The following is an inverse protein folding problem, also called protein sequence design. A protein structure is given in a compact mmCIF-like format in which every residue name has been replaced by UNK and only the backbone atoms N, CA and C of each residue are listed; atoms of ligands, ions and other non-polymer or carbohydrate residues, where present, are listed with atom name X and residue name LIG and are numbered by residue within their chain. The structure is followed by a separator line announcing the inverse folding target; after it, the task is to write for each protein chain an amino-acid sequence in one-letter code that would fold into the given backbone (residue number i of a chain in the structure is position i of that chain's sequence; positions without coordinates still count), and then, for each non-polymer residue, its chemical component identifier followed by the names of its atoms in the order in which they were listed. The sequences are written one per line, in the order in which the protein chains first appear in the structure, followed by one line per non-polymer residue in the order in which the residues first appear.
data_IF_759824587769
#
_entry.id   IF_759824587769
#
_cell.length_a   1.000
_cell.length_b   1.000
_cell.length_c   1.000
_cell.angle_alpha   90.00
_cell.angle_beta   90.00
_cell.angle_gamma   90.00
#
_symmetry.space_group_name_H-M   'P 1'
#
loop_
_entity.id
_entity.type
_entity.pdbx_description
1 polymer ?
#
# COMPACT_ATOMS: atom_id res chain seq x y z
N UNK A 1 57.65 2.58 -57.40
CA UNK A 1 56.15 3.35 -57.77
C UNK A 1 54.82 3.03 -56.61
N UNK A 2 54.48 3.51 -56.01
CA UNK A 2 53.31 2.89 -54.68
C UNK A 2 53.41 2.12 -53.83
N UNK A 3 53.29 2.51 -52.47
CA UNK A 3 52.58 3.04 -51.49
C UNK A 3 51.46 2.26 -50.37
N UNK A 4 51.47 2.48 -49.48
CA UNK A 4 50.49 2.12 -48.57
C UNK A 4 50.93 0.81 -47.57
N UNK A 5 51.02 0.57 -46.42
CA UNK A 5 50.32 1.03 -45.05
C UNK A 5 50.84 0.32 -44.14
N UNK A 6 51.13 0.45 -42.63
CA UNK A 6 50.28 1.42 -42.35
C UNK A 6 51.09 1.07 -40.51
N UNK A 7 51.12 2.18 -39.48
CA UNK A 7 51.70 2.27 -38.37
C UNK A 7 50.14 1.48 -37.68
N UNK A 8 49.93 0.95 -36.52
CA UNK A 8 49.37 1.35 -35.75
C UNK A 8 49.93 2.50 -33.99
N UNK A 9 48.91 3.16 -34.18
CA UNK A 9 49.00 4.47 -33.11
C UNK A 9 48.12 3.80 -32.37
N UNK A 10 48.45 3.84 -30.70
CA UNK A 10 47.37 3.06 -29.73
C UNK A 10 46.82 4.38 -29.01
N UNK A 11 45.72 4.76 -29.44
CA UNK A 11 45.14 5.82 -28.95
C UNK A 11 44.45 5.37 -27.65
N UNK A 12 45.04 5.68 -26.38
CA UNK A 12 44.36 5.61 -24.83
C UNK A 12 42.89 6.44 -25.10
N UNK A 13 41.94 5.77 -25.50
CA UNK A 13 40.61 6.40 -25.04
C UNK A 13 39.93 6.58 -23.58
N UNK A 14 40.22 8.11 -23.31
CA UNK A 14 39.55 8.14 -21.52
C UNK A 14 37.60 7.86 -21.49
N UNK A 15 37.47 7.05 -21.17
CA UNK A 15 36.15 6.75 -20.60
C UNK A 15 35.98 7.94 -19.46
N UNK A 16 34.86 8.67 -20.15
CA UNK A 16 34.02 9.39 -19.42
C UNK A 16 33.28 8.32 -18.23
N UNK A 17 33.17 8.04 -17.36
CA UNK A 17 31.98 7.50 -16.34
C UNK A 17 31.26 8.60 -15.95
N UNK A 18 30.34 8.83 -16.75
CA UNK A 18 28.93 9.42 -16.53
C UNK A 18 28.32 9.11 -15.36
N UNK A 19 28.91 9.84 -13.98
CA UNK A 19 27.89 9.22 -12.88
C UNK A 19 26.46 9.94 -13.26
N UNK A 20 25.45 8.83 -13.49
CA UNK A 20 24.14 8.60 -13.72
C UNK A 20 23.67 9.63 -11.71
N UNK A 21 23.55 10.40 -12.12
CA UNK A 21 22.50 10.80 -10.47
C UNK A 21 21.18 10.48 -10.64
N UNK A 22 21.04 9.31 -9.82
CA UNK A 22 19.32 8.73 -10.21
C UNK A 22 18.75 9.61 -9.23
N UNK A 23 17.96 9.92 -10.26
CA UNK A 23 17.11 11.48 -10.24
C UNK A 23 16.05 10.64 -8.75
N UNK A 24 15.78 11.45 -7.49
CA UNK A 24 14.96 10.80 -6.81
C UNK A 24 13.33 10.50 -6.91
N UNK A 25 12.48 9.98 -6.81
CA UNK A 25 11.58 10.01 -7.24
C UNK A 25 10.01 9.87 -6.18
N UNK A 26 9.46 10.53 -6.68
CA UNK A 26 8.64 11.37 -5.63
C UNK A 26 7.26 9.54 -5.42
N UNK A 27 6.73 10.25 -4.05
CA UNK A 27 5.84 9.62 -3.69
C UNK A 27 4.31 10.10 -4.10
N UNK A 28 3.20 9.91 -4.37
CA UNK A 28 1.73 10.35 -4.30
C UNK A 28 0.95 9.80 -3.58
N UNK A 29 0.41 10.08 -3.31
CA UNK A 29 -1.10 9.53 -1.70
C UNK A 29 -2.03 10.41 -2.26
N UNK A 30 -3.43 9.63 -2.03
CA UNK A 30 -4.60 10.34 -1.65
C UNK A 30 -5.12 9.36 -0.35
N UNK A 31 -5.74 10.74 0.31
CA UNK A 31 -6.11 9.88 1.79
C UNK A 31 -7.44 9.33 1.94
N UNK A 32 -7.75 9.30 0.78
CA UNK A 32 -8.40 8.02 0.45
C UNK A 32 -8.94 7.19 -1.08
N UNK A 33 -9.00 6.06 -1.42
CA UNK A 33 -9.05 5.68 -2.96
C UNK A 33 -10.17 5.90 -3.43
N UNK A 34 -11.58 5.91 -2.60
CA UNK A 34 -12.62 6.29 -3.53
C UNK A 34 -13.47 7.43 -2.84
N UNK A 35 -14.21 7.84 -3.17
CA UNK A 35 -14.69 9.41 -2.75
C UNK A 35 -16.03 9.46 -3.46
N UNK A 36 -16.98 10.10 -2.88
CA UNK A 36 -18.22 10.33 -3.59
C UNK A 36 -18.44 11.43 -4.80
N UNK A 37 -19.67 11.70 -5.64
CA UNK A 37 -19.30 12.86 -6.53
C UNK A 37 -19.37 13.89 -5.39
N UNK A 38 -18.59 15.38 -5.90
CA UNK A 38 -18.87 16.59 -5.38
C UNK A 38 -17.76 16.54 -4.02
N UNK A 39 -16.90 15.32 -3.68
CA UNK A 39 -16.48 15.58 -2.44
C UNK A 39 -14.92 15.96 -2.72
N UNK A 40 -14.13 16.06 -1.81
CA UNK A 40 -12.74 16.58 -2.01
C UNK A 40 -12.14 15.18 -1.52
N UNK A 41 -10.92 15.15 -1.92
CA UNK A 41 -9.73 14.70 -1.56
C UNK A 41 -8.19 15.01 -1.37
N UNK A 42 -7.32 14.72 -0.47
CA UNK A 42 -6.49 15.52 0.32
C UNK A 42 -5.44 14.59 -0.37
N UNK A 43 -4.60 15.28 -1.36
CA UNK A 43 -3.75 14.65 -1.89
C UNK A 43 -2.31 15.02 -1.37
N UNK A 44 -1.35 13.79 -1.36
CA UNK A 44 0.19 14.21 -0.25
C UNK A 44 1.65 14.13 -1.16
N UNK A 45 2.39 14.81 -1.45
CA UNK A 45 3.24 14.25 -2.32
C UNK A 45 4.87 14.49 -1.47
N UNK A 46 5.34 13.39 -0.82
CA UNK A 46 6.74 13.14 -0.22
C UNK A 46 8.23 13.02 -1.06
N UNK A 47 9.30 13.02 -0.89
CA UNK A 47 10.38 12.76 -1.19
C UNK A 47 10.93 14.36 -1.97
N UNK A 48 10.40 15.36 -2.01
CA UNK A 48 10.60 16.51 -2.80
C UNK A 48 11.25 17.14 -1.56
N UNK A 49 12.53 17.77 -2.11
CA UNK A 49 13.37 18.81 -1.20
C UNK A 49 12.56 20.68 -2.24
N UNK A 50 12.33 20.40 -3.32
CA UNK A 50 11.07 21.53 -4.15
C UNK A 50 10.50 21.62 -3.98
N UNK A 51 9.56 22.60 -4.53
CA UNK A 51 8.28 22.57 -4.52
C UNK A 51 7.49 22.14 -5.85
N UNK A 52 6.84 21.15 -5.23
CA UNK A 52 6.31 20.27 -6.11
C UNK A 52 5.13 20.42 -6.50
N UNK A 53 4.79 20.53 -8.18
CA UNK A 53 3.60 20.65 -9.02
C UNK A 53 2.29 19.63 -9.67
N UNK A 54 1.26 19.89 -8.77
CA UNK A 54 0.41 19.22 -9.01
C UNK A 54 -0.81 19.52 -10.48
N UNK A 55 -1.41 17.99 -11.46
CA UNK A 55 -1.64 18.49 -12.09
C UNK A 55 -2.97 17.38 -11.93
N UNK A 56 -4.19 17.49 -12.37
CA UNK A 56 -5.40 16.13 -12.18
C UNK A 56 -6.05 16.30 -13.39
N UNK A 57 -6.41 14.80 -13.75
CA UNK A 57 -7.87 14.48 -15.05
C UNK A 57 -8.84 15.33 -15.20
N UNK A 58 -9.32 15.69 -13.95
CA UNK A 58 -10.58 16.17 -14.02
C UNK A 58 -10.59 17.20 -12.52
N UNK A 59 -11.54 18.16 -12.45
CA UNK A 59 -11.97 19.05 -10.43
C UNK A 59 -11.01 19.60 -10.77
N UNK A 60 -10.95 20.25 -9.28
CA UNK A 60 -10.39 21.44 -9.07
C UNK A 60 -9.01 21.12 -8.11
N UNK A 61 -8.06 21.43 -8.44
CA UNK A 61 -6.87 21.68 -7.23
C UNK A 61 -7.07 23.17 -5.97
N UNK A 62 -7.09 22.61 -5.02
CA UNK A 62 -7.19 23.89 -4.05
C UNK A 62 -5.60 23.65 -3.34
N UNK A 63 -4.72 24.63 -2.81
CA UNK A 63 -3.63 24.25 -2.42
C UNK A 63 -1.95 24.00 -3.40
N UNK A 64 -1.07 24.26 -2.73
CA UNK A 64 0.13 23.61 -3.51
C UNK A 64 1.36 22.94 -2.98
N UNK A 65 2.22 22.36 -3.32
CA UNK A 65 3.50 21.95 -2.62
C UNK A 65 3.23 20.58 -2.38
N UNK A 66 3.70 20.18 -0.84
CA UNK A 66 3.47 19.21 -0.46
C UNK A 66 2.18 18.44 -0.01
N UNK A 67 0.97 19.16 0.42
CA UNK A 67 -0.32 18.93 0.08
C UNK A 67 -1.04 19.91 -0.53
N UNK A 68 -2.06 19.03 -1.53
CA UNK A 68 -3.28 19.89 -2.49
C UNK A 68 -4.83 19.51 -2.15
N UNK A 69 -5.55 19.85 -1.76
CA UNK A 69 -7.22 19.66 -1.74
C UNK A 69 -7.59 19.33 -3.46
N UNK A 70 -8.03 17.87 -3.31
CA UNK A 70 -8.84 17.99 -4.96
C UNK A 70 -10.51 17.88 -4.43
N UNK A 71 -10.80 18.83 -5.45
CA UNK A 71 -12.29 19.39 -5.12
C UNK A 71 -12.91 18.26 -6.68
N UNK A 72 -13.72 17.18 -6.54
CA UNK A 72 -14.02 16.32 -7.42
C UNK A 72 -14.61 16.77 -8.81
N UNK A 73 -15.12 16.50 -9.35
CA UNK A 73 -16.03 17.15 -10.20
C UNK A 73 -17.71 16.28 -10.06
N UNK A 74 -18.54 16.57 -10.30
CA UNK A 74 -19.78 16.30 -11.11
C UNK A 74 -19.89 14.96 -11.72
N UNK A 75 -19.19 14.18 -11.70
CA UNK A 75 -18.80 13.09 -12.69
C UNK A 75 -18.63 11.58 -11.69
N UNK A 76 -19.24 10.73 -12.58
CA UNK A 76 -18.35 9.22 -11.57
C UNK A 76 -17.36 8.84 -12.36
N UNK A 77 -16.28 7.74 -12.12
CA UNK A 77 -15.23 7.15 -12.93
C UNK A 77 -14.06 7.34 -12.08
N UNK A 78 -12.95 6.63 -13.14
CA UNK A 78 -11.98 6.58 -12.42
C UNK A 78 -11.19 7.86 -12.52
N UNK A 79 -10.42 8.57 -11.91
CA UNK A 79 -9.41 9.86 -12.12
C UNK A 79 -8.32 9.40 -11.93
N UNK A 80 -7.48 10.49 -12.15
CA UNK A 80 -5.87 10.59 -11.87
C UNK A 80 -5.58 11.68 -11.41
N UNK A 81 -4.60 11.85 -10.59
CA UNK A 81 -4.21 12.78 -10.12
C UNK A 81 -2.05 12.67 -10.09
N UNK A 82 -1.56 13.66 -10.91
CA UNK A 82 -0.27 13.18 -11.17
C UNK A 82 0.82 14.33 -10.61
N UNK A 83 2.03 14.68 -10.19
CA UNK A 83 2.73 15.60 -9.57
C UNK A 83 3.86 15.32 -10.27
N UNK A 84 4.80 16.44 -10.27
CA UNK A 84 5.85 16.58 -11.28
C UNK A 84 6.91 17.74 -9.76
N UNK A 85 8.26 17.07 -10.14
CA UNK A 85 9.13 18.12 -9.49
C UNK A 85 10.83 18.56 -10.52
N UNK A 86 11.14 19.28 -10.39
CA UNK A 86 12.35 19.62 -10.99
C UNK A 86 13.67 18.46 -10.41
N UNK A 87 14.08 17.94 -11.45
CA UNK A 87 15.02 16.78 -11.57
C UNK A 87 14.90 15.20 -10.83
N UNK A 88 13.27 15.28 -10.66
CA UNK A 88 12.81 14.00 -10.47
C UNK A 88 11.68 13.56 -10.89
N UNK A 89 11.20 11.90 -10.80
CA UNK A 89 10.29 11.20 -11.61
C UNK A 89 8.63 11.78 -10.96
N UNK A 90 7.75 11.76 -12.21
CA UNK A 90 6.93 12.05 -12.03
C UNK A 90 6.07 11.10 -10.82
N UNK A 91 5.14 11.36 -10.27
CA UNK A 91 4.45 9.96 -9.80
C UNK A 91 2.99 10.52 -10.32
N UNK A 92 2.03 9.60 -10.19
CA UNK A 92 0.63 9.43 -10.84
C UNK A 92 0.12 8.83 -9.86
N UNK A 93 -1.01 8.60 -9.23
CA UNK A 93 -2.13 7.98 -8.26
C UNK A 93 -3.56 8.21 -9.25
N UNK A 94 -4.63 7.13 -8.72
CA UNK A 94 -5.91 7.63 -9.08
C UNK A 94 -6.44 7.20 -8.04
N UNK A 95 -7.81 7.49 -8.23
CA UNK A 95 -9.39 7.19 -7.22
C UNK A 95 -10.61 6.91 -7.94
N UNK A 96 -11.71 6.93 -7.45
CA UNK A 96 -12.81 6.29 -8.36
C UNK A 96 -13.79 7.39 -7.74
N UNK A 97 -14.56 7.91 -8.26
CA UNK A 97 -15.50 8.55 -7.76
C UNK A 97 -16.84 8.10 -8.46
N UNK A 98 -17.61 8.10 -7.04
CA UNK A 98 -18.64 7.05 -7.26
C UNK A 98 -20.20 8.01 -6.86
N UNK A 99 -20.90 7.48 -7.54
CA UNK A 99 -22.54 8.44 -7.82
C UNK A 99 -23.44 7.87 -6.27
N UNK A 100 -23.44 9.09 -5.31
CA UNK A 100 -24.67 8.65 -4.60
C UNK A 100 -25.79 8.58 -5.16
N UNK A 101 -26.53 6.56 -4.52
CA UNK A 101 -27.01 6.24 -4.75
C UNK A 101 -28.53 6.82 -5.23
N UNK A 102 -29.15 7.40 -6.35
CA UNK A 102 -30.07 7.33 -6.91
C UNK A 102 -30.48 5.88 -7.99
N UNK A 103 -31.35 5.60 -8.03
CA UNK A 103 -32.10 4.69 -8.93
C UNK A 103 -31.58 4.49 -10.08
N UNK A 104 -31.18 3.08 -10.73
CA UNK A 104 -30.37 3.11 -11.85
C UNK A 104 -31.46 3.07 -13.60
N UNK A 105 -30.48 3.94 -14.41
CA UNK A 105 -30.76 3.74 -15.63
C UNK A 105 -29.98 2.71 -16.60
N UNK A 106 -31.17 1.81 -17.59
CA UNK A 106 -30.41 1.14 -18.06
C UNK A 106 -29.72 1.71 -19.35
N UNK A 107 -28.27 1.50 -19.42
CA UNK A 107 -27.59 1.60 -20.73
C UNK A 107 -26.53 0.21 -20.41
N UNK A 108 -26.06 -0.66 -21.11
CA UNK A 108 -25.25 -1.41 -21.33
C UNK A 108 -23.72 -0.89 -21.01
N UNK A 109 -23.04 -0.50 -19.57
CA UNK A 109 -22.09 0.04 -18.94
C UNK A 109 -20.66 -1.10 -19.72
N UNK A 110 -19.83 -0.48 -19.93
CA UNK A 110 -18.54 -0.98 -20.14
C UNK A 110 -18.14 -1.45 -18.87
N UNK A 111 -17.20 -3.04 -18.82
CA UNK A 111 -17.18 -3.72 -17.39
C UNK A 111 -16.45 -3.07 -16.16
N UNK A 112 -17.36 -2.79 -15.44
CA UNK A 112 -16.79 -1.74 -14.83
C UNK A 112 -15.97 -2.21 -14.03
N UNK A 113 -14.68 -1.33 -14.03
CA UNK A 113 -13.67 -1.86 -13.45
C UNK A 113 -13.52 -0.93 -11.65
N UNK A 114 -14.56 -1.42 -11.16
CA UNK A 114 -14.81 -1.16 -9.52
C UNK A 114 -13.69 -1.15 -8.93
N UNK A 115 -13.01 -0.12 -8.07
CA UNK A 115 -11.82 -0.31 -7.03
C UNK A 115 -12.75 -1.07 -6.02
N UNK A 116 -12.51 -2.13 -5.41
CA UNK A 116 -12.84 -2.52 -4.31
C UNK A 116 -12.79 -2.23 -3.15
N UNK A 117 -14.20 -1.58 -1.89
CA UNK A 117 -14.10 -1.77 -0.56
C UNK A 117 -13.62 -2.57 0.03
N UNK A 118 -12.65 -1.74 1.06
CA UNK A 118 -11.88 -2.95 2.16
C UNK A 118 -12.22 -2.29 3.55
N UNK A 119 -13.21 -4.08 4.05
CA UNK A 119 -13.28 -3.75 5.04
C UNK A 119 -13.18 -4.88 6.49
N UNK A 120 -13.05 -4.64 7.67
CA UNK A 120 -12.68 -5.42 8.46
C UNK A 120 -13.58 -6.32 9.12
N UNK A 121 -13.12 -7.50 8.98
CA UNK A 121 -12.85 -9.17 9.53
C UNK A 121 -12.33 -9.35 10.66
N UNK A 122 -13.20 -9.55 12.45
CA UNK A 122 -12.68 -10.39 13.24
C UNK A 122 -12.33 -11.84 12.71
N UNK A 123 -11.20 -12.29 12.88
CA UNK A 123 -10.54 -14.04 12.56
C UNK A 123 -11.03 -14.55 13.84
N UNK A 124 -11.73 -14.74 14.54
CA UNK A 124 -11.78 -15.85 15.27
C UNK A 124 -11.15 -16.93 16.12
N UNK A 125 -10.73 -17.36 16.82
CA UNK A 125 -10.03 -18.73 17.18
C UNK A 125 -10.81 -19.72 16.93
N UNK A 126 -10.58 -20.87 16.01
CA UNK A 126 -11.03 -21.87 14.87
C UNK A 126 -12.05 -21.46 14.40
N UNK A 127 -12.27 -20.21 13.77
CA UNK A 127 -13.13 -19.82 12.71
C UNK A 127 -12.36 -19.81 11.24
N UNK A 128 -13.15 -20.26 10.55
CA UNK A 128 -12.21 -20.37 9.21
C UNK A 128 -12.75 -18.94 8.56
N UNK A 129 -11.53 -18.12 7.01
CA UNK A 129 -11.74 -16.93 6.72
C UNK A 129 -13.18 -17.55 5.84
N UNK A 130 -13.97 -16.45 5.90
CA UNK A 130 -15.34 -16.51 4.75
C UNK A 130 -14.53 -16.44 3.44
N UNK A 131 -15.04 -17.71 2.27
CA UNK A 131 -14.70 -17.49 0.95
C UNK A 131 -15.50 -16.71 0.27
N UNK A 132 -14.76 -16.30 -0.89
CA UNK A 132 -15.71 -15.39 -1.61
C UNK A 132 -15.34 -13.72 -1.81
N UNK A 133 -14.52 -13.57 -1.31
CA UNK A 133 -13.42 -12.12 -1.40
C UNK A 133 -12.65 -11.53 -2.17
N UNK A 134 -12.73 -10.72 -2.98
CA UNK A 134 -11.30 -10.23 -3.66
C UNK A 134 -10.22 -10.66 -3.14
N UNK A 135 -9.82 -9.83 -2.32
CA UNK A 135 -8.54 -10.25 -1.94
C UNK A 135 -8.99 -10.43 0.03
N UNK A 136 -8.27 -10.86 0.41
CA UNK A 136 -8.01 -11.81 1.93
C UNK A 136 -6.59 -10.76 2.15
N UNK A 137 -6.68 -9.14 2.63
CA UNK A 137 -5.63 -8.82 3.71
C UNK A 137 -5.50 -9.77 5.14
N UNK A 138 -4.35 -8.76 5.88
CA UNK A 138 -4.02 -9.57 7.22
C UNK A 138 -2.88 -8.72 7.74
N UNK A 139 -3.66 -8.65 9.34
CA UNK A 139 -2.31 -7.88 10.37
C UNK A 139 -1.82 -8.82 11.23
N UNK A 140 -0.65 -9.15 11.13
CA UNK A 140 -0.03 -9.87 11.05
C UNK A 140 1.14 -9.86 12.44
N UNK A 141 0.58 -9.87 13.92
CA UNK A 141 2.45 -10.31 14.62
C UNK A 141 2.57 -11.43 15.13
N UNK A 142 3.56 -12.18 15.16
CA UNK A 142 4.69 -13.08 14.85
C UNK A 142 4.77 -13.37 16.54
N UNK A 143 4.73 -12.64 17.02
CA UNK A 143 4.98 -12.62 18.76
C UNK A 143 4.43 -11.57 19.61
N UNK A 144 4.15 -11.76 21.23
CA UNK A 144 3.79 -10.05 21.32
C UNK A 144 5.01 -9.26 21.33
N UNK A 145 4.53 -7.87 21.58
CA UNK A 145 5.92 -6.87 21.38
C UNK A 145 6.12 -6.98 22.92
N UNK A 146 7.31 -6.29 22.67
CA UNK A 146 8.28 -6.32 23.55
C UNK A 146 8.11 -4.43 24.21
N UNK A 147 8.64 -3.81 25.03
CA UNK A 147 8.28 -2.40 25.65
C UNK A 147 8.99 -1.67 24.46
N UNK A 148 10.11 -1.73 23.76
CA UNK A 148 10.31 -0.62 22.33
C UNK A 148 9.21 -1.36 21.33
N UNK A 149 8.64 -2.24 20.71
CA UNK A 149 7.93 -2.21 19.61
C UNK A 149 6.28 -2.05 20.29
N UNK A 150 5.71 -2.26 21.35
CA UNK A 150 4.28 -1.98 21.73
C UNK A 150 3.63 -0.69 21.27
N UNK A 151 4.08 0.47 21.11
CA UNK A 151 3.83 1.34 21.16
C UNK A 151 3.55 1.98 19.10
N UNK A 152 4.82 0.96 18.83
CA UNK A 152 4.58 0.72 17.15
C UNK A 152 3.23 0.06 16.85
N UNK A 153 3.27 -1.29 17.43
CA UNK A 153 2.32 -1.91 17.23
C UNK A 153 1.23 -1.64 18.07
N UNK A 154 0.93 -0.98 18.76
CA UNK A 154 -0.68 -0.11 19.35
C UNK A 154 -1.27 0.73 17.79
N UNK A 155 -0.11 1.64 17.70
CA UNK A 155 -0.31 2.74 16.38
C UNK A 155 -0.68 1.70 15.60
N UNK A 156 -0.57 0.58 15.45
CA UNK A 156 -0.48 -0.23 13.68
C UNK A 156 -2.29 -0.81 14.18
N UNK A 157 -2.46 -1.39 15.12
CA UNK A 157 -3.61 -1.27 15.45
C UNK A 157 -5.00 -0.40 15.63
N UNK A 158 -4.29 0.84 16.03
CA UNK A 158 -5.13 1.50 15.81
C UNK A 158 -5.77 2.13 14.45
N UNK A 159 -4.75 2.50 13.69
CA UNK A 159 -4.87 2.49 11.96
C UNK A 159 -5.80 1.08 11.35
N UNK A 160 -5.28 0.00 11.56
CA UNK A 160 -6.39 -1.00 11.40
C UNK A 160 -8.10 -0.85 11.67
N UNK A 161 -8.38 -0.32 12.85
CA UNK A 161 -9.65 0.27 13.41
C UNK A 161 -9.87 1.59 12.71
N UNK A 162 -9.34 2.15 12.38
CA UNK A 162 -10.03 3.36 11.77
C UNK A 162 -9.93 3.57 10.67
N UNK A 163 -9.27 3.10 9.34
CA UNK A 163 -9.05 2.95 8.47
C UNK A 163 -9.71 1.68 7.53
N UNK A 164 -10.64 0.89 7.92
CA UNK A 164 -11.39 -0.14 7.51
C UNK A 164 -12.87 -0.49 8.14
N UNK A 165 -13.85 0.29 7.61
CA UNK A 165 -15.20 -0.16 8.36
C UNK A 165 -15.47 -1.61 8.35
N UNK A 166 -16.72 -1.57 8.73
CA UNK A 166 -16.88 -3.10 9.37
C UNK A 166 -17.68 -3.71 8.24
N UNK A 167 -16.96 -5.15 7.52
CA UNK A 167 -17.99 -5.56 6.29
C UNK A 167 -18.76 -5.77 6.40
N UNK A 168 -19.76 -5.82 7.59
CA UNK A 168 -21.01 -6.18 7.96
C UNK A 168 -21.62 -4.90 7.41
N UNK A 169 -21.37 -3.71 7.10
CA UNK A 169 -22.21 -2.68 6.58
C UNK A 169 -21.89 -2.31 5.40
N UNK A 170 -20.63 -3.68 4.56
CA UNK A 170 -20.58 -3.43 3.52
C UNK A 170 -21.15 -4.70 2.46
N UNK A 171 -21.26 -5.78 3.07
CA UNK A 171 -22.21 -6.99 2.49
C UNK A 171 -23.67 -6.89 2.54
N UNK A 172 -24.22 -6.03 2.79
CA UNK A 172 -25.78 -5.18 2.64
C UNK A 172 -25.66 -4.90 1.01
N UNK A 173 -24.68 -4.04 0.84
CA UNK A 173 -24.89 -2.85 -0.59
C UNK A 173 -23.28 -3.42 -1.66
N UNK A 174 -23.30 -4.29 -1.29
CA UNK A 174 -21.89 -4.94 -2.44
C UNK A 174 -21.47 -6.07 -2.03
N UNK A 175 -21.43 -6.71 -3.43
CA UNK A 175 -21.16 -8.69 -3.46
C UNK A 175 -19.77 -9.09 -3.23
N UNK A 176 -19.58 -10.17 -2.11
CA UNK A 176 -18.34 -10.17 -1.54
C UNK A 176 -16.93 -10.52 -2.66
N UNK A 177 -17.44 -10.44 -4.00
CA UNK A 177 -16.41 -10.77 -4.65
C UNK A 177 -15.98 -8.75 -5.54
N UNK A 178 -16.92 -7.57 -4.37
CA UNK A 178 -16.32 -6.63 -4.76
C UNK A 178 -15.73 -6.30 -3.95
N UNK A 179 -15.57 -6.90 -3.09
CA UNK A 179 -15.00 -6.43 -1.29
C UNK A 179 -13.51 -7.67 -0.89
N UNK A 180 -13.30 -6.48 -0.72
CA UNK A 180 -11.73 -6.59 0.29
C UNK A 180 -11.84 -7.26 1.38
N UNK A 181 -11.00 -8.74 2.40
CA UNK A 181 -11.69 -8.69 3.72
C UNK A 181 -9.91 -8.65 4.44
N UNK A 182 -10.24 -7.66 5.23
CA UNK A 182 -9.45 -7.13 5.66
C UNK A 182 -9.55 -7.88 7.61
N UNK A 183 -8.04 -8.58 7.77
CA UNK A 183 -8.50 -10.09 8.93
C UNK A 183 -7.74 -9.39 9.71
N UNK A 184 -8.19 -9.79 11.12
CA UNK A 184 -7.43 -9.23 12.31
C UNK A 184 -7.43 -11.06 13.03
N UNK A 185 -6.54 -11.40 13.34
CA UNK A 185 -6.30 -12.77 14.15
C UNK A 185 -6.48 -12.37 15.48
N UNK A 186 -7.94 -12.95 16.22
CA UNK A 186 -7.77 -12.56 17.93
C UNK A 186 -8.97 -13.81 18.66
N UNK A 187 -8.54 -14.43 19.58
CA UNK A 187 -8.77 -15.55 20.29
C UNK A 187 -10.02 -15.57 21.02
N UNK A 188 -11.02 -14.17 21.23
CA UNK A 188 -12.61 -13.99 21.53
C UNK A 188 -12.85 -12.98 20.56
N UNK A 189 -14.25 -12.95 20.51
CA UNK A 189 -14.94 -11.83 19.49
C UNK A 189 -14.69 -10.40 20.40
N UNK A 190 -14.71 -9.23 19.85
CA UNK A 190 -14.28 -8.09 20.45
C UNK A 190 -16.00 -8.00 21.01
N UNK A 191 -15.86 -7.03 22.40
CA UNK A 191 -17.12 -6.76 23.51
C UNK A 191 -17.58 -5.66 22.44
N UNK A 192 -17.02 -4.73 21.47
CA UNK A 192 -18.24 -4.28 20.83
C UNK A 192 -17.81 -3.68 19.17
N UNK A 193 -18.37 -3.48 18.73
CA UNK A 193 -17.96 -2.98 16.92
C UNK A 193 -16.57 -2.27 16.86
N UNK A 194 -16.41 -1.47 17.88
CA UNK A 194 -14.91 -0.83 17.71
C UNK A 194 -14.10 -0.98 19.49
N UNK A 195 -13.72 -2.00 19.44
CA UNK A 195 -12.66 -2.54 20.47
C UNK A 195 -11.48 -1.62 20.68
N UNK A 196 -11.22 -0.94 21.56
CA UNK A 196 -9.55 -0.42 21.66
C UNK A 196 -8.47 -1.28 21.55
N UNK A 197 -7.39 -0.54 21.10
CA UNK A 197 -6.37 -1.67 20.41
C UNK A 197 -5.19 -2.00 21.69
N UNK A 198 -5.65 -1.27 22.55
CA UNK A 198 -5.22 -1.87 23.65
C UNK A 198 -6.36 -3.84 24.17
N UNK A 199 -6.87 -3.63 23.70
CA UNK A 199 -7.89 -5.28 23.62
C UNK A 199 -7.41 -6.29 22.69
N UNK A 200 -7.51 -5.36 21.33
CA UNK A 200 -7.37 -6.12 20.38
C UNK A 200 -5.43 -6.89 20.75
N UNK A 201 -4.92 -6.44 21.43
CA UNK A 201 -3.27 -6.57 21.70
C UNK A 201 -3.56 -7.63 22.62
N UNK A 202 -4.30 -7.55 23.50
CA UNK A 202 -4.75 -8.58 24.65
C UNK A 202 -5.25 -9.68 24.18
N UNK A 203 -6.02 -9.89 23.40
CA UNK A 203 -7.03 -10.80 22.89
C UNK A 203 -6.47 -11.07 21.09
N UNK A 204 -4.96 -11.17 21.35
CA UNK A 204 -4.03 -11.63 19.83
C UNK A 204 -4.07 -12.65 19.53
N UNK A 205 -4.55 -13.33 18.47
CA UNK A 205 -4.29 -14.63 18.15
C UNK A 205 -2.54 -14.80 17.30
N UNK A 206 -1.73 -14.63 18.51
CA UNK A 206 -0.57 -14.93 17.77
C UNK A 206 0.33 -16.34 17.43
N UNK A 207 -0.55 -17.57 17.78
CA UNK A 207 -0.45 -18.70 17.25
C UNK A 207 -1.09 -18.96 16.02
N UNK A 208 -1.97 -18.03 15.67
CA UNK A 208 -2.74 -18.39 13.90
C UNK A 208 -1.94 -17.25 13.84
N UNK A 209 -1.28 -16.14 13.64
CA UNK A 209 -0.91 -14.97 13.02
C UNK A 209 0.65 -15.70 12.47
N UNK A 210 1.49 -16.74 13.53
CA UNK A 210 2.71 -17.09 13.28
C UNK A 210 2.38 -18.83 12.29
N UNK A 211 1.19 -18.87 12.13
CA UNK A 211 1.00 -20.57 11.30
C UNK A 211 1.10 -19.93 9.90
N UNK A 212 -0.17 -18.57 10.00
CA UNK A 212 0.29 -17.81 8.85
C UNK A 212 1.72 -17.33 8.19
N UNK A 213 2.30 -16.70 8.77
CA UNK A 213 3.92 -16.09 8.76
C UNK A 213 4.82 -17.24 8.79
N UNK A 214 4.75 -18.41 8.89
CA UNK A 214 5.62 -19.44 8.78
C UNK A 214 5.40 -20.01 7.82
N UNK A 215 4.09 -19.74 6.46
CA UNK A 215 4.34 -20.38 5.09
C UNK A 215 4.21 -19.94 4.26
N UNK A 216 4.72 -18.11 4.76
CA UNK A 216 4.51 -17.04 4.04
C UNK A 216 6.46 -16.89 3.64
N UNK A 217 7.34 -17.03 4.71
CA UNK A 217 8.92 -16.90 4.96
C UNK A 217 9.05 -16.82 6.43
N UNK A 218 9.76 -17.73 6.62
CA UNK A 218 9.67 -18.84 7.97
C UNK A 218 10.75 -17.89 9.03
N UNK A 219 11.77 -16.81 8.55
CA UNK A 219 12.09 -15.76 8.83
C UNK A 219 11.43 -14.66 9.48
N UNK A 220 10.05 -14.57 9.48
CA UNK A 220 8.86 -13.33 10.09
C UNK A 220 8.57 -13.92 11.49
N UNK A 221 9.38 -13.41 12.38
CA UNK A 221 8.98 -13.43 13.60
C UNK A 221 8.84 -12.45 14.65
N UNK A 222 8.86 -11.31 13.82
CA UNK A 222 8.57 -10.15 14.83
C UNK A 222 7.96 -9.18 13.86
N UNK A 223 6.65 -8.80 14.42
CA UNK A 223 6.02 -8.02 13.46
C UNK A 223 5.65 -6.39 14.08
N UNK A 224 5.04 -5.53 13.54
CA UNK A 224 3.74 -6.10 12.60
C UNK A 224 4.19 -5.95 11.36
N UNK A 225 3.10 -6.82 10.55
CA UNK A 225 3.57 -7.19 9.03
C UNK A 225 1.77 -7.44 8.92
N UNK A 226 1.83 -6.27 7.43
CA UNK A 226 0.93 -6.57 6.64
C UNK A 226 1.00 -7.17 5.50
N UNK A 227 -0.46 -8.63 5.18
CA UNK A 227 0.03 -9.35 4.18
C UNK A 227 -1.32 -9.24 3.29
N UNK A 228 -1.53 -9.11 1.51
CA UNK A 228 -2.39 -9.69 1.18
C UNK A 228 -2.18 -10.13 -0.29
N UNK A 229 -3.13 -11.20 -0.07
CA UNK A 229 -3.28 -12.38 -0.79
C UNK A 229 -4.77 -13.09 -1.99
N UNK A 230 -4.44 -13.46 -2.63
CA UNK A 230 -5.90 -13.82 -3.50
C UNK A 230 -6.98 -14.87 -2.80
N UNK A 231 -6.29 -15.78 -1.70
CA UNK A 231 -6.94 -16.62 -1.17
C UNK A 231 -6.96 -16.84 0.04
N UNK A 232 -7.76 -17.43 0.68
CA UNK A 232 -7.61 -17.61 2.45
C UNK A 232 -6.30 -17.95 2.98
N UNK A 233 -6.09 -17.61 3.92
CA UNK A 233 -4.40 -18.06 4.09
C UNK A 233 -4.63 -19.22 5.24
N UNK A 234 -5.63 -19.40 5.64
CA UNK A 234 -6.33 -20.47 6.52
C UNK A 234 -6.60 -21.73 6.17
N UNK A 235 -6.45 -22.15 4.57
CA UNK A 235 -6.56 -22.98 4.12
C UNK A 235 -5.32 -24.08 3.75
N UNK A 236 -5.48 -25.12 3.53
CA UNK A 236 -4.58 -26.32 4.02
C UNK A 236 -3.69 -26.29 2.53
N UNK A 237 -4.00 -26.06 2.07
CA UNK A 237 -3.35 -25.66 0.16
C UNK A 237 -1.69 -24.55 0.68
N UNK A 238 -0.76 -25.01 -0.72
CA UNK A 238 0.64 -23.52 -0.25
C UNK A 238 -0.63 -22.40 -0.42
N UNK A 239 0.27 -21.50 -0.31
CA UNK A 239 0.19 -20.10 -0.19
C UNK A 239 0.53 -20.08 -1.80
N UNK A 240 -0.49 -19.69 -2.56
CA UNK A 240 0.05 -19.75 -4.35
C UNK A 240 -0.87 -18.25 -4.76
N UNK A 241 0.30 -17.85 -5.82
CA UNK A 241 -0.19 -16.48 -6.49
C UNK A 241 0.36 -15.51 -6.37
N UNK A 242 -0.13 -14.77 -6.77
CA UNK A 242 0.43 -13.01 -6.43
C UNK A 242 0.45 -12.94 -4.68
N UNK A 243 1.50 -11.94 -3.95
CA UNK A 243 1.08 -11.63 -2.73
C UNK A 243 2.03 -10.17 -2.08
N UNK A 244 0.97 -9.19 -2.33
CA UNK A 244 1.23 -8.09 -1.24
C UNK A 244 1.66 -7.84 -0.24
N UNK A 245 3.30 -7.89 0.28
CA UNK A 245 3.97 -7.82 1.78
C UNK A 245 4.47 -6.27 1.99
N UNK A 246 4.25 -5.68 3.15
CA UNK A 246 5.01 -4.79 4.14
C UNK A 246 4.88 -5.12 5.22
N UNK A 247 6.30 -4.91 5.94
CA UNK A 247 6.96 -4.70 7.18
C UNK A 247 6.70 -3.50 7.57
N UNK A 248 5.85 -3.41 8.92
CA UNK A 248 6.16 -2.18 9.98
C UNK A 248 7.34 -2.01 11.17
N UNK A 249 7.86 -3.23 11.19
CA UNK A 249 8.36 -3.65 12.39
C UNK A 249 9.53 -2.13 12.52
N UNK A 250 10.08 -1.43 10.99
CA UNK A 250 10.73 -0.32 11.04
C UNK A 250 10.48 0.82 11.38
N UNK A 251 8.82 0.93 11.09
CA UNK A 251 8.15 2.62 10.87
C UNK A 251 8.11 3.07 11.90
N UNK A 252 8.35 4.26 12.42
CA UNK A 252 7.65 5.20 13.47
C UNK A 252 6.73 5.42 13.92
N UNK A 253 5.89 5.13 15.29
CA UNK A 253 4.90 4.71 15.54
C UNK A 253 3.65 5.90 14.85
N UNK A 254 3.91 7.37 14.80
CA UNK A 254 3.14 8.63 14.19
C UNK A 254 3.60 8.38 12.63
N UNK A 255 3.95 7.40 11.49
CA UNK A 255 3.68 7.20 10.23
C UNK A 255 3.13 6.22 10.13
N UNK A 256 2.70 5.35 11.20
CA UNK A 256 2.01 4.05 10.75
C UNK A 256 0.77 3.66 10.23
N UNK A 257 -0.14 5.08 10.54
CA UNK A 257 -1.01 4.90 9.99
C UNK A 257 -1.24 5.08 8.28
N UNK A 258 -0.07 5.91 7.86
CA UNK A 258 -0.05 6.24 6.38
C UNK A 258 0.39 5.14 5.45
N UNK A 259 1.50 4.32 6.06
CA UNK A 259 1.52 2.94 5.53
C UNK A 259 0.65 2.25 5.42
N UNK A 260 -0.05 1.98 6.94
CA UNK A 260 -1.30 1.31 6.64
C UNK A 260 -2.40 1.50 5.36
N UNK A 261 -2.60 3.10 5.21
CA UNK A 261 -3.73 3.48 4.38
C UNK A 261 -2.88 3.21 2.80
N UNK A 262 -1.79 2.97 2.76
CA UNK A 262 -1.27 2.84 1.60
C UNK A 262 -1.37 1.88 1.19
N UNK A 263 -0.60 0.34 2.18
CA UNK A 263 -1.23 -1.01 2.05
C UNK A 263 -2.34 -1.44 1.45
N UNK A 264 -3.72 -0.58 1.69
CA UNK A 264 -4.66 -0.58 1.44
C UNK A 264 -4.92 -0.37 -0.17
N UNK A 265 -4.59 1.15 -0.04
CA UNK A 265 -4.97 1.73 -1.72
C UNK A 265 -3.65 0.91 -2.59
N UNK A 266 -2.94 0.15 -1.80
CA UNK A 266 -2.07 -0.83 -3.30
C UNK A 266 -3.49 -2.16 -3.20
N UNK A 267 -3.74 -2.78 -2.00
CA UNK A 267 -4.71 -3.96 -1.97
C UNK A 267 -5.75 -3.80 -2.63
N UNK A 268 -6.75 -2.50 -3.06
CA UNK A 268 -7.75 -2.04 -3.80
C UNK A 268 -7.38 -2.27 -5.44
N UNK A 269 -6.31 -2.18 -5.86
CA UNK A 269 -5.85 -1.98 -7.17
C UNK A 269 -5.43 -3.59 -7.45
N UNK A 270 -6.54 -4.28 -8.25
CA UNK A 270 -6.17 -6.06 -8.76
C UNK A 270 -5.50 -6.27 -9.91
N UNK A 271 -5.80 -4.65 -10.84
CA UNK A 271 -4.72 -5.47 -12.01
C UNK A 271 -3.00 -5.48 -12.01
N UNK A 272 -2.45 -5.06 -10.87
CA UNK A 272 -1.00 -5.16 -10.61
C UNK A 272 -0.57 -5.68 -10.40
N UNK A 273 -1.82 -7.25 -10.03
CA UNK A 273 -1.19 -8.56 -9.72
C UNK A 273 -0.96 -9.85 -10.37
N UNK A 274 -2.17 -9.96 -11.26
CA UNK A 274 -1.73 -10.91 -12.35
C UNK A 274 -0.54 -10.60 -13.57
N UNK A 275 0.05 -9.19 -13.42
CA UNK A 275 1.27 -9.25 -14.65
C UNK A 275 2.94 -9.36 -13.71
N UNK A 276 2.85 -10.58 -12.49
CA UNK A 276 4.24 -10.79 -12.17
C UNK A 276 5.20 -9.54 -12.06
N UNK A 277 4.81 -8.11 -12.24
CA UNK A 277 5.83 -7.93 -12.32
C UNK A 277 6.64 -7.56 -11.03
N UNK A 278 7.99 -8.10 -10.41
CA UNK A 278 8.93 -7.50 -9.60
C UNK A 278 9.16 -5.81 -9.83
N UNK A 279 9.27 -5.14 -10.86
CA UNK A 279 10.20 -4.22 -10.95
C UNK A 279 9.06 -2.95 -10.52
N UNK A 280 7.93 -2.85 -10.99
CA UNK A 280 7.07 -1.57 -10.53
C UNK A 280 6.82 -1.57 -9.02
N UNK A 281 6.39 -2.32 -8.17
CA UNK A 281 6.33 -3.30 -7.22
C UNK A 281 7.52 -2.68 -5.77
N UNK A 282 9.01 -2.79 -6.19
CA UNK A 282 9.96 -1.89 -6.01
C UNK A 282 10.48 -0.36 -6.54
N UNK A 283 9.93 -0.13 -7.37
CA UNK A 283 9.71 1.05 -7.21
C UNK A 283 9.16 2.29 -6.19
N UNK A 284 7.37 1.22 -6.20
CA UNK A 284 6.22 2.05 -5.61
C UNK A 284 6.87 1.85 -3.94
N UNK A 285 7.49 0.51 -3.42
CA UNK A 285 7.97 0.52 -2.21
C UNK A 285 9.12 1.34 -1.58
N UNK A 286 10.21 1.56 -2.95
CA UNK A 286 10.96 2.74 -2.59
C UNK A 286 11.14 4.04 -2.64
N UNK A 287 10.06 4.28 -3.24
CA UNK A 287 9.44 5.59 -3.40
C UNK A 287 8.69 5.93 -2.06
N UNK A 288 7.91 5.09 -1.55
CA UNK A 288 7.41 5.17 -0.45
C UNK A 288 8.41 5.25 1.19
N UNK A 289 9.29 4.22 1.17
CA UNK A 289 10.23 4.22 1.77
C UNK A 289 10.69 5.64 1.92
N UNK A 290 11.36 6.06 0.46
CA UNK A 290 11.96 7.70 0.55
C UNK A 290 11.10 8.79 1.48
N UNK A 291 9.92 8.91 1.52
CA UNK A 291 8.84 9.80 0.95
C UNK A 291 8.70 9.74 3.01
N UNK A 292 8.61 8.93 3.63
CA UNK A 292 8.25 8.63 4.63
C UNK A 292 9.51 8.65 5.41
N UNK A 293 10.95 8.27 4.71
CA UNK A 293 12.17 8.60 5.49
C UNK A 293 12.50 10.27 6.10
N UNK A 294 12.25 10.88 4.44
CA UNK A 294 12.19 12.42 5.00
C UNK A 294 11.52 12.75 6.03
N UNK A 295 10.79 11.82 6.78
CA UNK A 295 9.98 12.60 8.43
C UNK A 295 10.81 12.39 9.30
N UNK A 296 11.89 11.09 9.17
CA UNK A 296 12.36 10.21 10.17
C UNK A 296 13.88 9.89 9.77
N UNK A 297 14.64 10.35 10.04
CA UNK A 297 16.13 9.90 10.74
C UNK A 297 17.11 8.90 11.12
N UNK A 298 17.93 8.59 10.98
CA UNK A 298 18.82 7.24 10.17
C UNK A 298 18.55 5.48 11.00
N UNK A 299 17.30 5.77 12.02
CA UNK A 299 17.16 4.31 12.36
C UNK A 299 16.43 3.35 11.30
N UNK A 300 15.69 4.37 10.25
CA UNK A 300 14.62 3.72 9.09
C UNK A 300 15.26 3.09 8.15
N UNK A 301 16.69 3.88 7.88
CA UNK A 301 17.58 3.64 7.20
C UNK A 301 18.48 2.29 6.75
N UNK A 302 18.77 1.86 8.28
CA UNK A 302 19.43 0.90 9.04
C UNK A 302 18.32 -0.40 8.78
N UNK A 303 17.15 -0.34 8.69
CA UNK A 303 15.95 -1.01 8.88
C UNK A 303 16.18 -1.59 6.75
N UNK A 304 15.93 -0.42 6.16
CA UNK A 304 15.54 -0.68 4.65
C UNK A 304 17.54 -1.10 4.16
N UNK A 305 18.29 -0.69 4.83
CA UNK A 305 19.73 -1.37 4.46
C UNK A 305 19.66 -2.75 4.63
N UNK A 306 19.07 -3.42 5.75
CA UNK A 306 18.97 -5.10 5.85
C UNK A 306 18.02 -5.52 5.12
N UNK A 307 16.81 -4.89 4.52
CA UNK A 307 15.89 -5.35 3.60
C UNK A 307 16.35 -5.55 2.35
N UNK A 308 16.79 -4.64 1.50
CA UNK A 308 17.51 -4.59 0.10
C UNK A 308 18.92 -5.50 0.26
N UNK A 309 19.83 -6.22 1.35
CA UNK A 309 20.25 -7.57 1.05
C UNK A 309 19.96 -8.36 0.89
N UNK A 310 18.41 -8.57 1.55
CA UNK A 310 17.99 -9.71 0.94
C UNK A 310 16.75 -10.08 -0.23
N UNK A 311 16.61 -8.74 -1.34
CA UNK A 311 16.44 -8.71 -2.34
C UNK A 311 17.39 -9.68 -3.37
N UNK A 312 18.52 -9.83 -3.03
CA UNK A 312 19.69 -10.98 -4.13
C UNK A 312 19.40 -12.41 -3.47
#
# INVERSE_FOLDING_TARGET
MNKLLLSPLISIALACAATQAHAQALVCNADRPVAQVGESVELRVFGSDKAPAWEVSAGRLEGSGPRAQWHLPDSTGKLSASVTAPGQAPCTLSIFVVGSARTPSPAPAPPPTTARETGTLWLVRGQQEPAGYGLYSYFLLGSAPDGKSRERVLAAIEAFLALSPSLASLDELLERSQLNANHMPVDAPPPSARPSAQWVLEHYDHARARSILARIDASLRQGPYLVSMGAPAGSRAPLAGPMLRQDLSAVPPHLVGDWYRLFLNQAAQERDWDKGQTLQEVGVRMRTVIGVLALGLPDVQAGVTRWVQWGK
#
